data_IF_533643310022
#
_entry.id   IF_533643310022
#
_cell.length_a   1.000
_cell.length_b   1.000
_cell.length_c   1.000
_cell.angle_alpha   90.00
_cell.angle_beta   90.00
_cell.angle_gamma   90.00
#
_symmetry.space_group_name_H-M   'P 1'
#
loop_
_entity.id
_entity.type
_entity.pdbx_description
1 polymer ?
#
# COMPACT_ATOMS: atom_id res chain seq x y z
N UNK A 1 4.59 -7.95 -5.45
CA UNK A 1 5.18 -7.43 -4.59
C UNK A 1 4.72 -5.98 -5.59
N UNK A 2 4.56 -4.57 -4.89
CA UNK A 2 4.25 -3.48 -6.14
C UNK A 2 5.10 -2.17 -4.97
N UNK A 3 5.38 -1.12 -5.55
CA UNK A 3 5.72 0.23 -4.70
C UNK A 3 4.95 0.55 -3.71
N UNK A 4 3.66 1.10 -4.90
CA UNK A 4 2.52 1.61 -4.38
C UNK A 4 2.36 3.37 -4.91
N UNK A 5 3.02 3.05 -6.31
CA UNK A 5 2.75 4.60 -6.05
C UNK A 5 1.66 4.83 -6.41
N UNK A 6 0.81 4.56 -7.22
CA UNK A 6 -0.99 4.44 -7.48
C UNK A 6 -1.61 4.84 -5.94
N UNK A 7 -1.17 4.85 -5.06
CA UNK A 7 -1.69 4.98 -3.54
C UNK A 7 -1.98 6.35 -3.22
N UNK A 8 -1.33 7.45 -3.96
CA UNK A 8 -1.22 8.68 -3.92
C UNK A 8 -2.35 9.59 -5.28
N UNK A 9 -2.38 8.63 -5.93
CA UNK A 9 -3.94 8.74 -6.80
C UNK A 9 -4.72 8.10 -6.82
N UNK A 10 -5.03 7.21 -5.77
CA UNK A 10 -6.20 6.45 -4.71
C UNK A 10 -6.69 7.92 -3.95
N UNK A 11 -6.11 8.32 -3.17
CA UNK A 11 -6.22 8.93 -1.69
C UNK A 11 -6.87 9.91 -2.52
N UNK A 12 -6.23 11.05 -3.22
CA UNK A 12 -6.37 12.48 -3.81
C UNK A 12 -8.21 12.06 -4.61
N UNK A 13 -8.17 10.85 -4.98
CA UNK A 13 -9.35 10.61 -6.13
C UNK A 13 -10.29 9.98 -5.36
N UNK A 14 -10.44 9.38 -4.61
CA UNK A 14 -11.86 8.58 -3.45
C UNK A 14 -11.55 9.06 -2.16
N UNK A 15 -12.78 9.99 -1.72
CA UNK A 15 -13.04 10.24 -0.56
C UNK A 15 -12.66 9.27 0.63
N UNK A 16 -12.35 9.42 1.74
CA UNK A 16 -12.47 8.61 2.66
C UNK A 16 -11.12 7.88 2.85
N UNK A 17 -10.42 7.71 1.77
CA UNK A 17 -8.84 7.28 1.65
C UNK A 17 -7.93 8.02 2.57
N UNK A 18 -6.86 7.59 2.69
CA UNK A 18 -5.90 8.55 3.71
C UNK A 18 -4.35 7.66 3.91
N UNK A 19 -3.48 8.32 4.16
CA UNK A 19 -1.68 8.13 4.22
C UNK A 19 -1.90 7.05 5.42
N UNK A 20 -2.64 7.23 6.09
CA UNK A 20 -2.94 6.41 7.52
C UNK A 20 -3.38 5.38 7.92
N UNK A 21 -4.00 4.94 6.49
CA UNK A 21 -5.07 3.80 6.53
C UNK A 21 -4.47 2.99 5.17
N UNK A 22 -3.34 2.97 4.73
CA UNK A 22 -3.18 2.69 3.59
C UNK A 22 -3.31 1.38 2.74
N UNK A 23 -3.78 0.27 3.20
CA UNK A 23 -4.10 -0.60 3.45
C UNK A 23 -6.11 -0.30 2.90
N UNK A 24 -6.66 0.45 3.05
CA UNK A 24 -8.05 0.88 2.12
C UNK A 24 -7.76 1.29 1.21
N UNK A 25 -6.46 2.04 0.78
CA UNK A 25 -6.12 2.35 -0.83
C UNK A 25 -6.04 0.97 -1.27
N UNK A 26 -5.37 0.06 -0.78
CA UNK A 26 -5.00 -1.12 -1.10
C UNK A 26 -5.98 -2.03 -1.52
N UNK A 27 -6.97 -2.03 -0.89
CA UNK A 27 -8.01 -3.22 -1.03
C UNK A 27 -8.83 -2.41 -2.68
N UNK A 28 -8.57 -1.01 -3.10
CA UNK A 28 -8.49 -0.72 -4.29
C UNK A 28 -8.06 -0.93 -5.52
N UNK A 29 -6.90 -1.64 -5.29
CA UNK A 29 -6.22 -2.32 -6.14
C UNK A 29 -6.61 -3.53 -6.36
N UNK A 30 -7.13 -4.52 -5.55
CA UNK A 30 -7.83 -5.69 -5.51
C UNK A 30 -9.00 -5.44 -6.46
N UNK A 31 -10.29 -4.81 -5.68
CA UNK A 31 -11.57 -4.15 -5.84
C UNK A 31 -11.31 -3.66 -7.92
N UNK A 32 -10.37 -2.84 -8.14
CA UNK A 32 -10.80 -2.87 -9.44
C UNK A 32 -9.61 -3.56 -10.39
N UNK A 33 -8.85 -4.24 -9.88
CA UNK A 33 -8.38 -5.78 -10.52
C UNK A 33 -7.20 -4.77 -10.94
N UNK A 34 -6.05 -4.21 -11.10
CA UNK A 34 -5.26 -2.93 -11.27
C UNK A 34 -4.83 -1.86 -10.23
N UNK A 35 -3.45 -2.34 -10.18
CA UNK A 35 -2.09 -2.08 -9.89
C UNK A 35 -2.31 -0.07 -9.56
N UNK A 36 -2.66 0.43 -11.02
CA UNK A 36 -3.00 2.02 -10.94
C UNK A 36 -3.98 2.62 -11.63
N UNK A 37 -5.28 2.01 -11.44
CA UNK A 37 -6.46 2.37 -11.69
C UNK A 37 -7.11 3.86 -12.22
N UNK A 38 -6.43 4.93 -11.81
CA UNK A 38 -6.33 5.95 -12.06
C UNK A 38 -5.25 6.29 -13.35
N UNK A 39 -5.73 6.85 -14.29
CA UNK A 39 -4.66 7.57 -15.33
C UNK A 39 -3.98 8.50 -15.12
N UNK A 40 -2.75 8.05 -14.28
CA UNK A 40 -1.79 9.14 -13.88
C UNK A 40 -0.28 8.78 -14.14
N UNK A 41 0.24 9.19 -14.78
CA UNK A 41 2.31 8.88 -14.45
C UNK A 41 2.42 7.79 -14.71
N UNK A 42 1.56 7.28 -15.98
CA UNK A 42 1.60 5.48 -16.82
C UNK A 42 2.79 5.71 -17.60
N UNK A 43 3.95 4.71 -17.40
CA UNK A 43 4.83 4.58 -19.11
C UNK A 43 4.03 4.09 -20.08
N UNK A 44 3.73 4.36 -21.53
CA UNK A 44 2.76 3.71 -22.81
C UNK A 44 3.64 2.81 -23.32
N UNK A 45 2.51 1.57 -23.22
CA UNK A 45 2.93 0.42 -23.41
C UNK A 45 1.90 -0.21 -24.18
N UNK A 46 2.34 -1.14 -25.38
CA UNK A 46 1.25 -1.55 -25.79
C UNK A 46 0.19 -2.49 -24.95
N UNK A 47 1.33 -3.55 -23.94
CA UNK A 47 0.30 -4.34 -23.15
C UNK A 47 0.63 -3.96 -21.40
N UNK A 48 -0.53 -3.69 -20.86
CA UNK A 48 -0.65 -3.33 -19.16
C UNK A 48 -0.42 -4.53 -18.74
N UNK A 49 0.82 -4.62 -17.70
CA UNK A 49 1.39 -5.24 -17.21
C UNK A 49 0.56 -4.79 -15.59
N UNK A 50 -0.04 -3.76 -15.33
CA UNK A 50 -0.53 -3.15 -13.82
C UNK A 50 -1.74 -4.30 -14.13
N UNK A 51 -2.52 -4.15 -14.76
CA UNK A 51 -3.64 -5.40 -14.10
C UNK A 51 -3.31 -6.66 -13.74
N UNK A 52 -4.46 -7.00 -12.73
CA UNK A 52 -4.01 -8.52 -11.64
C UNK A 52 -4.66 -9.20 -12.18
N UNK A 53 -4.05 -9.90 -12.87
CA UNK A 53 -4.77 -11.28 -13.79
C UNK A 53 -5.32 -12.54 -12.81
N UNK A 54 -4.36 -12.65 -11.51
CA UNK A 54 -4.67 -14.22 -11.12
C UNK A 54 -5.08 -13.41 -9.72
N UNK A 55 -5.68 -14.05 -8.91
CA UNK A 55 -5.97 -13.46 -7.55
C UNK A 55 -4.62 -13.78 -6.54
N UNK A 56 -3.89 -12.81 -6.13
CA UNK A 56 -2.93 -13.18 -5.07
C UNK A 56 -3.63 -13.45 -4.13
N UNK A 57 -2.44 -13.92 -3.22
CA UNK A 57 -2.28 -14.73 -1.76
C UNK A 57 -2.27 -12.92 -1.08
N UNK A 58 -0.92 -12.33 -1.03
CA UNK A 58 -0.54 -11.23 -0.75
C UNK A 58 -0.29 -9.85 -1.97
N UNK A 59 -0.85 -9.01 -1.33
CA UNK A 59 -0.36 -7.48 -1.99
C UNK A 59 0.60 -6.09 -1.00
N UNK A 60 1.83 -6.35 -1.09
CA UNK A 60 2.94 -6.06 -0.91
C UNK A 60 2.56 -4.17 -0.82
N UNK A 61 2.83 -3.33 -0.76
CA UNK A 61 3.03 -2.44 -0.78
C UNK A 61 4.32 -1.50 0.52
N UNK A 62 4.72 -0.13 -0.45
CA UNK A 62 5.47 0.93 0.55
C UNK A 62 4.78 2.73 0.39
N UNK A 63 6.09 3.09 -0.28
CA UNK A 63 5.63 4.60 -1.24
C UNK A 63 5.29 5.67 -0.09
N UNK A 64 3.61 5.27 0.86
CA UNK A 64 3.25 5.99 1.63
C UNK A 64 3.71 6.15 2.91
N UNK A 65 4.91 5.38 3.32
CA UNK A 65 5.41 5.38 4.27
C UNK A 65 4.96 5.01 6.13
N UNK A 66 3.67 4.76 5.96
CA UNK A 66 2.65 3.97 6.97
C UNK A 66 2.05 2.56 6.93
N UNK A 67 2.34 2.20 8.43
CA UNK A 67 2.44 0.61 8.06
C UNK A 67 0.10 0.04 7.81
N UNK A 68 0.13 -0.58 7.26
CA UNK A 68 -1.12 -1.03 7.15
C UNK A 68 -1.18 -2.47 7.00
N UNK A 69 -2.43 -3.12 7.41
CA UNK A 69 -2.41 -4.76 7.51
C UNK A 69 -4.11 -4.86 7.39
N UNK A 70 -4.21 -4.75 6.27
CA UNK A 70 -5.59 -5.77 6.23
C UNK A 70 -6.00 -7.37 5.47
N UNK A 71 -6.75 -8.37 5.96
CA UNK A 71 -7.45 -9.59 5.37
C UNK A 71 -8.62 -8.84 4.45
N UNK A 72 -8.24 -8.90 3.00
CA UNK A 72 -9.76 -8.87 2.56
C UNK A 72 -10.20 -9.80 1.62
N UNK A 73 -10.87 -10.66 1.58
CA UNK A 73 -11.55 -12.07 1.22
C UNK A 73 -10.62 -12.82 0.99
N UNK A 74 -9.51 -12.95 1.61
CA UNK A 74 -8.49 -14.11 1.97
C UNK A 74 -7.23 -13.66 1.38
N UNK A 75 -7.24 -12.23 0.71
CA UNK A 75 -5.91 -12.08 0.22
C UNK A 75 -5.38 -10.80 1.56
N UNK A 76 -4.10 -11.11 1.68
CA UNK A 76 -3.32 -9.76 2.70
C UNK A 76 -2.74 -8.81 2.07
N UNK A 77 -3.47 -7.61 2.58
CA UNK A 77 -3.04 -6.03 2.30
C UNK A 77 -2.25 -5.95 3.29
N UNK A 78 -0.21 -5.52 2.74
CA UNK A 78 0.78 -5.29 3.56
C UNK A 78 1.39 -4.37 3.01
N UNK A 79 1.23 -3.20 3.84
CA UNK A 79 1.75 -1.80 3.83
C UNK A 79 3.08 -1.93 4.62
N UNK A 80 4.23 -1.81 4.24
CA UNK A 80 5.88 -1.98 5.38
C UNK A 80 5.61 -0.99 5.92
N UNK A 81 5.26 0.17 5.63
CA UNK A 81 5.72 1.46 6.30
C UNK A 81 7.02 2.30 6.10
N UNK A 82 8.26 2.66 6.40
CA UNK A 82 9.53 3.15 6.61
C UNK A 82 10.13 2.45 7.32
N UNK A 83 12.02 3.31 7.18
CA UNK A 83 12.25 3.30 8.30
C UNK A 83 13.07 4.59 8.25
N UNK A 84 12.52 5.81 7.92
CA UNK A 84 12.80 7.00 7.91
C UNK A 84 12.42 7.97 8.80
N UNK A 85 12.33 8.75 9.45
CA UNK A 85 11.67 9.60 10.10
C UNK A 85 11.19 10.58 9.67
N UNK A 86 9.98 11.53 10.09
CA UNK A 86 9.30 12.39 9.05
C UNK A 86 10.12 13.57 8.11
N UNK A 87 10.06 13.52 7.30
CA UNK A 87 10.79 14.60 6.68
C UNK A 87 9.84 15.86 6.27
N UNK A 88 10.78 17.38 6.56
CA UNK A 88 10.13 18.32 5.72
C UNK A 88 9.14 18.22 4.96
N UNK A 89 9.00 17.75 3.88
CA UNK A 89 7.66 17.86 2.73
C UNK A 89 6.31 16.83 3.44
N UNK A 90 6.96 15.81 4.26
CA UNK A 90 5.76 15.22 4.91
C UNK A 90 5.56 16.07 6.35
N UNK A 91 5.86 16.48 6.83
CA UNK A 91 4.95 18.03 7.64
C UNK A 91 4.24 18.82 7.05
N UNK A 92 4.35 18.94 5.74
CA UNK A 92 4.04 20.48 4.71
C UNK A 92 2.70 19.53 4.24
N UNK A 93 2.92 18.42 3.80
CA UNK A 93 2.24 17.52 3.28
C UNK A 93 0.67 17.13 4.89
N UNK A 94 0.98 17.38 6.36
CA UNK A 94 0.42 17.12 7.28
C UNK A 94 0.80 15.44 7.36
N UNK A 95 1.57 14.51 6.86
CA UNK A 95 1.50 13.35 6.99
C UNK A 95 2.45 12.52 7.88
N UNK A 96 1.99 11.66 9.08
CA UNK A 96 2.53 11.25 9.84
C UNK A 96 2.79 9.51 9.37
N UNK A 97 4.43 9.68 9.35
CA UNK A 97 4.99 8.18 8.93
C UNK A 97 5.26 7.55 10.18
N UNK A 98 4.99 5.79 9.52
CA UNK A 98 5.26 4.92 10.83
C UNK A 98 6.93 4.73 10.79
N UNK A 99 7.96 5.31 11.10
CA UNK A 99 9.32 4.49 11.27
C UNK A 99 9.37 3.21 12.32
N UNK A 100 10.30 2.38 11.81
CA UNK A 100 10.95 1.79 12.51
C UNK A 100 9.50 0.26 12.72
N UNK A 101 8.52 0.16 12.56
CA UNK A 101 7.65 -0.67 12.20
C UNK A 101 7.94 -2.12 10.92
N UNK A 102 7.88 -3.27 11.46
CA UNK A 102 8.24 -4.17 10.65
C UNK A 102 7.25 -5.17 10.57
N UNK A 103 5.75 -5.63 9.42
CA UNK A 103 5.43 -6.31 9.24
C UNK A 103 6.13 -7.44 9.12
N UNK A 104 5.62 -8.96 10.30
CA UNK A 104 5.76 -10.16 9.59
C UNK A 104 5.10 -10.78 9.04
N UNK A 105 4.92 -11.64 8.04
CA UNK A 105 3.82 -12.57 7.84
C UNK A 105 4.64 -14.45 8.28
N UNK A 106 3.77 -15.05 8.90
CA UNK A 106 4.37 -16.86 8.89
C UNK A 106 3.57 -17.32 7.76
N UNK A 107 3.70 -17.62 7.03
CA UNK A 107 3.69 -18.23 5.93
C UNK A 107 3.04 -19.71 5.79
N UNK A 108 2.83 -20.07 7.14
CA UNK A 108 2.62 -21.64 6.97
C UNK A 108 0.73 -21.18 7.64
N UNK A 109 1.12 -20.31 9.01
CA UNK A 109 -0.27 -20.34 9.30
C UNK A 109 -1.17 -18.79 9.15
N UNK A 110 -0.20 -17.95 8.35
CA UNK A 110 -0.92 -17.04 7.76
C UNK A 110 -0.89 -15.79 9.05
N UNK A 111 -0.58 -15.90 9.69
CA UNK A 111 -0.59 -14.80 11.17
C UNK A 111 0.96 -13.61 10.98
N UNK A 112 -0.15 -12.44 11.32
CA UNK A 112 0.28 -11.27 10.73
C UNK A 112 1.11 -10.89 12.27
N UNK A 113 2.54 -10.54 12.29
CA UNK A 113 3.14 -9.41 13.80
C UNK A 113 3.64 -8.08 13.51
N UNK A 114 3.53 -7.31 13.58
CA UNK A 114 4.04 -6.02 13.90
C UNK A 114 5.03 -5.51 14.89
N UNK A 115 6.52 -6.00 14.72
CA UNK A 115 7.53 -5.82 15.56
C UNK A 115 7.40 -4.20 15.33
N UNK A 116 7.28 -3.44 17.11
CA UNK A 116 8.17 -2.44 16.78
C UNK A 116 9.54 -1.92 17.38
N UNK A 117 10.54 -1.03 16.68
CA UNK A 117 11.81 -1.06 17.18
C UNK A 117 11.95 0.68 17.52
N UNK A 118 10.89 1.79 17.95
CA UNK A 118 10.47 3.21 18.17
C UNK A 118 10.22 3.23 19.62
#
# INVERSE_FOLDING_TARGET
MYHGEALDNLIRAIPGLSYSAPEKGMKEFLKKRHLSPVYADIFPSEKDNLAIKDIPDVIHCGHVHSIGYENYRGVHLINSGCFQGRTKFQEEMGHIPTPSKLPIMNLKTHDITIMDFG
#
